data_IF_282637328426
#
_entry.id   IF_282637328426
#
_cell.length_a   1.000
_cell.length_b   1.000
_cell.length_c   1.000
_cell.angle_alpha   90.00
_cell.angle_beta   90.00
_cell.angle_gamma   90.00
#
_symmetry.space_group_name_H-M   'P 1'
#
loop_
_entity.id
_entity.type
_entity.pdbx_description
1 polymer ?
#
# COMPACT_ATOMS: atom_id res chain seq x y z
N UNK A 1 15.17 30.83 6.44
CA UNK A 1 14.78 29.73 5.71
C UNK A 1 15.57 28.26 5.74
N UNK A 2 16.69 28.33 6.37
CA UNK A 2 17.75 27.43 6.92
C UNK A 2 16.65 26.59 7.66
N UNK A 3 16.19 27.44 8.88
CA UNK A 3 15.60 27.29 10.18
C UNK A 3 14.53 26.48 9.68
N UNK A 4 13.45 26.62 8.73
CA UNK A 4 12.49 26.14 9.01
C UNK A 4 12.19 24.47 8.20
N UNK A 5 13.23 24.88 6.94
CA UNK A 5 13.84 23.39 6.41
C UNK A 5 14.53 22.42 7.26
N UNK A 6 15.42 22.48 8.45
CA UNK A 6 15.69 22.15 9.41
C UNK A 6 14.65 21.12 10.24
N UNK A 7 13.77 22.37 10.60
CA UNK A 7 12.24 21.61 11.65
C UNK A 7 11.35 20.83 10.60
N UNK A 8 11.05 21.54 9.20
CA UNK A 8 10.72 20.32 8.68
C UNK A 8 11.09 19.02 8.44
N UNK A 9 12.36 18.87 8.10
CA UNK A 9 13.22 17.81 8.04
C UNK A 9 12.82 17.10 9.35
N UNK A 10 13.05 17.41 10.14
CA UNK A 10 13.24 16.72 11.29
C UNK A 10 12.09 15.88 11.87
N UNK A 11 10.60 17.15 11.51
CA UNK A 11 9.42 16.45 11.42
C UNK A 11 9.11 15.73 10.49
N UNK A 12 9.29 15.25 9.27
CA UNK A 12 9.70 14.29 8.28
C UNK A 12 10.04 13.08 8.42
N UNK A 13 11.82 12.96 9.39
CA UNK A 13 12.12 12.08 9.87
C UNK A 13 11.63 11.15 10.78
N UNK A 14 10.77 12.02 11.69
CA UNK A 14 10.37 11.44 13.34
C UNK A 14 8.62 10.63 12.50
N UNK A 15 7.97 11.31 11.50
CA UNK A 15 7.08 10.81 11.31
C UNK A 15 7.06 9.36 10.33
N UNK A 16 8.38 9.42 9.64
CA UNK A 16 8.63 8.18 8.69
C UNK A 16 8.85 7.06 10.03
N UNK A 17 9.54 7.43 10.70
CA UNK A 17 10.51 6.34 11.39
C UNK A 17 9.08 5.53 12.76
N UNK A 18 8.87 6.51 13.01
CA UNK A 18 7.75 6.43 13.68
C UNK A 18 6.65 5.46 13.40
N UNK A 19 5.86 5.82 11.87
CA UNK A 19 5.35 5.08 11.13
C UNK A 19 5.82 3.73 10.87
N UNK A 20 6.83 3.37 10.46
CA UNK A 20 7.68 2.36 9.99
C UNK A 20 8.01 1.38 11.66
N UNK A 21 8.43 1.89 12.33
CA UNK A 21 8.63 1.31 13.97
C UNK A 21 7.19 0.89 14.73
N UNK A 22 6.25 1.66 14.77
CA UNK A 22 5.71 1.37 15.25
C UNK A 22 4.23 0.22 15.02
N UNK A 23 4.82 -0.14 13.71
CA UNK A 23 3.89 -1.90 13.40
C UNK A 23 2.29 -1.24 13.34
N UNK A 24 1.86 -0.02 12.82
CA UNK A 24 0.94 0.85 12.31
C UNK A 24 0.68 0.17 11.28
N UNK A 25 1.61 -0.15 10.57
CA UNK A 25 1.51 -0.25 8.70
C UNK A 25 1.17 -2.08 9.22
N UNK A 26 -0.44 -2.07 9.43
CA UNK A 26 -0.98 -3.03 9.92
C UNK A 26 -0.78 -4.48 8.26
N UNK A 27 0.63 -5.09 8.42
CA UNK A 27 0.35 -6.56 7.79
C UNK A 27 -0.79 -7.32 7.84
N UNK A 28 -1.66 -7.21 6.75
CA UNK A 28 -3.03 -7.83 6.75
C UNK A 28 -2.40 -9.59 6.79
N UNK A 29 -3.12 -9.94 7.15
CA UNK A 29 -2.56 -11.79 7.60
C UNK A 29 -3.92 -12.44 6.55
N UNK A 30 -4.05 -11.37 5.25
CA UNK A 30 -5.26 -11.79 4.79
C UNK A 30 -4.80 -11.73 3.51
N UNK A 31 -5.02 -12.92 2.81
CA UNK A 31 -4.74 -13.20 1.01
C UNK A 31 -5.91 -12.82 0.33
N UNK A 32 -5.59 -11.71 -0.62
CA UNK A 32 -6.73 -11.19 -1.56
C UNK A 32 -5.92 -11.30 -2.86
N UNK A 33 -7.47 -11.98 -3.95
CA UNK A 33 -7.05 -11.24 -4.91
C UNK A 33 -7.26 -9.84 -5.43
N UNK A 34 -6.64 -9.14 -6.10
CA UNK A 34 -6.61 -7.74 -6.40
C UNK A 34 -6.20 -7.95 -8.45
N UNK A 35 -7.99 -7.30 -8.60
CA UNK A 35 -7.88 -7.09 -10.11
C UNK A 35 -8.09 -5.44 -10.36
N UNK A 36 -7.70 -5.44 -11.28
CA UNK A 36 -7.15 -3.88 -12.13
C UNK A 36 -8.25 -3.20 -12.98
N UNK A 37 -8.52 -2.13 -12.59
CA UNK A 37 -9.93 -2.48 -13.57
C UNK A 37 -9.62 -0.72 -14.52
N UNK A 38 -8.33 -0.07 -14.17
CA UNK A 38 -7.99 1.58 -14.62
C UNK A 38 -6.38 1.42 -14.66
N UNK A 39 -6.12 2.98 -15.31
CA UNK A 39 -4.63 2.66 -15.52
C UNK A 39 -3.90 2.75 -14.74
N UNK A 40 -2.42 2.16 -15.04
CA UNK A 40 -0.79 2.09 -13.89
C UNK A 40 -1.03 2.21 -12.80
N UNK A 41 -1.15 1.00 -11.81
CA UNK A 41 -0.17 1.25 -10.66
C UNK A 41 1.04 0.27 -10.30
N UNK A 42 1.54 1.16 -9.22
CA UNK A 42 3.10 0.08 -9.21
C UNK A 42 2.53 -1.07 -8.01
N UNK A 43 2.31 -1.92 -7.89
CA UNK A 43 2.25 -2.69 -7.01
C UNK A 43 3.36 -3.41 -6.50
N UNK A 44 4.29 -3.44 -4.69
CA UNK A 44 5.14 -3.94 -4.32
C UNK A 44 4.25 -5.14 -3.36
N UNK A 45 5.08 -6.27 -3.67
CA UNK A 45 4.57 -7.62 -2.89
C UNK A 45 5.83 -8.21 -2.39
N UNK A 46 6.64 -8.88 -1.21
CA UNK A 46 7.51 -9.17 -0.98
C UNK A 46 8.75 -9.04 -1.21
N UNK A 47 9.29 -7.68 -1.64
CA UNK A 47 10.28 -7.16 -1.88
C UNK A 47 9.79 -6.67 -3.49
N UNK A 48 9.07 -7.30 -4.40
CA UNK A 48 8.96 -7.39 -6.07
C UNK A 48 8.32 -6.59 -6.22
N UNK A 49 8.54 -5.67 -7.23
CA UNK A 49 7.71 -4.01 -7.58
C UNK A 49 7.72 -4.49 -8.88
N UNK A 50 6.03 -4.43 -9.18
CA UNK A 50 5.84 -4.45 -10.80
C UNK A 50 4.73 -3.73 -10.99
N UNK A 51 4.82 -2.69 -12.10
CA UNK A 51 3.63 -2.35 -12.83
C UNK A 51 2.26 -2.74 -13.81
N UNK A 52 1.72 -2.40 -13.16
CA UNK A 52 -0.23 -3.28 -13.15
C UNK A 52 -0.80 -2.76 -14.44
N UNK A 53 -1.12 -3.37 -15.51
CA UNK A 53 -2.34 -2.82 -16.15
C UNK A 53 -3.68 -3.13 -16.17
N UNK A 54 -4.41 -2.56 -16.88
CA UNK A 54 -5.71 -3.03 -16.29
C UNK A 54 -6.22 -3.88 -17.33
N UNK A 55 -7.07 -5.32 -16.55
CA UNK A 55 -7.11 -6.44 -16.63
C UNK A 55 -6.28 -7.46 -15.76
N UNK A 56 -5.09 -6.91 -15.53
CA UNK A 56 -4.00 -7.91 -14.41
C UNK A 56 -5.13 -8.35 -13.02
N UNK A 57 -4.11 -9.58 -12.65
CA UNK A 57 -4.64 -10.02 -11.30
C UNK A 57 -3.94 -10.60 -10.97
N UNK A 58 -3.99 -11.02 -9.97
CA UNK A 58 -2.56 -11.12 -8.57
C UNK A 58 -3.12 -11.55 -7.11
N UNK A 59 -2.71 -12.40 -7.09
CA UNK A 59 -2.45 -12.84 -5.57
C UNK A 59 -1.87 -12.50 -4.63
N UNK A 60 -2.02 -11.41 -3.60
CA UNK A 60 -1.45 -11.37 -2.67
C UNK A 60 -1.51 -12.07 -1.33
N UNK A 61 -0.06 -12.90 -1.09
CA UNK A 61 -0.11 -13.65 0.06
C UNK A 61 -0.01 -13.07 1.25
N UNK A 62 -1.03 -13.69 2.22
CA UNK A 62 -1.10 -13.69 3.73
C UNK A 62 -0.01 -12.93 4.49
N UNK A 63 -0.31 -12.05 5.02
CA UNK A 63 1.30 -11.56 5.94
C UNK A 63 2.43 -11.61 5.35
N UNK A 64 2.51 -11.11 4.16
CA UNK A 64 3.35 -10.59 3.23
C UNK A 64 3.59 -8.86 3.01
N UNK A 65 4.17 -8.54 2.99
CA UNK A 65 4.30 -6.71 3.41
C UNK A 65 4.19 -6.41 1.58
N UNK A 66 2.82 -5.71 1.48
CA UNK A 66 2.70 -5.27 0.25
C UNK A 66 1.96 -3.60 0.31
N UNK A 67 2.52 -2.82 -0.83
CA UNK A 67 1.79 -1.93 -1.65
C UNK A 67 1.02 -1.28 -2.48
N UNK A 68 0.48 -0.58 -2.67
CA UNK A 68 0.10 0.25 -4.40
C UNK A 68 0.15 1.32 -4.16
N UNK A 69 0.81 2.08 -5.41
CA UNK A 69 0.68 3.26 -5.88
C UNK A 69 -0.12 3.94 -7.11
N UNK A 70 -0.67 4.75 -6.89
CA UNK A 70 -1.47 5.07 -8.39
C UNK A 70 -0.68 5.58 -8.98
N UNK A 71 -0.14 5.59 -10.25
CA UNK A 71 0.65 6.14 -10.99
C UNK A 71 -0.01 7.19 -12.64
N UNK A 72 -1.59 7.07 -12.07
CA UNK A 72 -2.35 8.51 -12.91
C UNK A 72 -2.66 8.79 -11.65
N UNK A 73 -3.73 10.15 -12.16
CA UNK A 73 -5.51 11.17 -11.62
C UNK A 73 -5.68 10.24 -11.15
N UNK A 74 -5.93 9.06 -11.98
CA UNK A 74 -7.69 8.00 -11.75
C UNK A 74 -7.30 6.77 -12.30
N UNK A 75 -7.33 6.11 -11.25
CA UNK A 75 -7.20 4.67 -10.88
C UNK A 75 -8.09 3.20 -10.36
N UNK A 76 -8.33 2.75 -10.82
CA UNK A 76 -9.25 1.79 -10.00
C UNK A 76 -8.66 0.17 -9.93
N UNK A 77 -8.92 -0.18 -8.38
CA UNK A 77 -8.67 -1.92 -8.33
C UNK A 77 -9.60 -1.93 -8.02
N UNK A 78 -9.94 -3.50 -7.56
CA UNK A 78 -11.10 -4.34 -6.84
C UNK A 78 -10.10 -5.28 -5.94
N UNK A 79 -10.61 -5.03 -5.11
CA UNK A 79 -9.78 -5.97 -3.48
C UNK A 79 -10.64 -7.03 -3.30
N UNK A 80 -10.55 -8.62 -2.80
CA UNK A 80 -11.51 -9.87 -2.55
C UNK A 80 -10.47 -10.63 -1.31
N UNK A 81 -11.31 -9.81 -0.33
CA UNK A 81 -10.59 -10.08 1.35
C UNK A 81 -10.85 -11.65 1.98
N UNK A 82 -9.97 -12.45 2.07
CA UNK A 82 -10.38 -13.91 2.58
C UNK A 82 -9.76 -13.87 4.10
N UNK A 83 -10.31 -13.84 5.19
CA UNK A 83 -11.72 -13.81 5.60
C UNK A 83 -11.61 -12.28 5.63
N UNK A 84 -12.68 -11.93 5.66
CA UNK A 84 -13.78 -10.66 5.38
C UNK A 84 -12.88 -9.76 6.75
N UNK A 85 -11.95 -8.95 6.48
CA UNK A 85 -11.94 -7.76 7.41
C UNK A 85 -12.80 -7.24 8.07
N UNK A 86 -12.41 -7.34 9.77
CA UNK A 86 -13.18 -6.86 10.73
C UNK A 86 -13.70 -5.56 10.65
N UNK A 87 -12.93 -4.74 10.11
CA UNK A 87 -13.48 -3.09 9.65
C UNK A 87 -14.26 -3.37 8.52
N UNK A 88 -14.72 -3.94 7.84
CA UNK A 88 -15.55 -4.24 6.81
C UNK A 88 -17.29 -5.59 7.07
N UNK A 89 -17.19 -5.57 8.40
CA UNK A 89 -17.84 -6.36 9.45
C UNK A 89 -19.23 -5.69 10.08
N UNK A 90 -20.48 -5.11 9.70
CA UNK A 90 -21.74 -4.52 9.94
C UNK A 90 -22.43 -5.21 11.21
#
# INVERSE_FOLDING_TARGET
>A
MSDFILIFGVIAVVLTVTALASGLVERSPLSFPLIFLGLGFLLGIGGEVKVLKPGDIYIIPGGVEHYAKALASKVRALGIYSPVREEFKY
#
